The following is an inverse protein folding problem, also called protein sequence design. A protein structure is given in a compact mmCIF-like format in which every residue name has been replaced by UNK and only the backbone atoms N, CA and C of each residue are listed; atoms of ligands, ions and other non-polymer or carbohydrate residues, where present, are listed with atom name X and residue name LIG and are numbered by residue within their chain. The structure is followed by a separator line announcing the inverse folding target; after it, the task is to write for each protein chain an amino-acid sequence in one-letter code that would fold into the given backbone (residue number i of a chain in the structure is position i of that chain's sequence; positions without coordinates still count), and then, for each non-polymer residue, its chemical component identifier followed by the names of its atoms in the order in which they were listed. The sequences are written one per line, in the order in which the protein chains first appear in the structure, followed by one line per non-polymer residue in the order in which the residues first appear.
data_IF_467076597015
#
_entry.id   IF_467076597015
#
_cell.length_a   1.000
_cell.length_b   1.000
_cell.length_c   1.000
_cell.angle_alpha   90.00
_cell.angle_beta   90.00
_cell.angle_gamma   90.00
#
_symmetry.space_group_name_H-M   'P 1'
#
loop_
_entity.id
_entity.type
_entity.pdbx_description
1 polymer ?
#
# COMPACT_ATOMS: atom_id res chain seq x y z
N UNK A 1 12.60 20.22 16.67
CA UNK A 1 11.24 20.16 17.25
C UNK A 1 10.96 19.02 18.40
N UNK A 2 11.35 17.79 18.23
CA UNK A 2 11.78 16.67 19.31
C UNK A 2 12.68 16.78 19.91
N UNK A 3 14.01 17.32 19.97
CA UNK A 3 15.07 17.25 20.94
C UNK A 3 14.18 18.59 22.14
N UNK A 4 13.71 19.86 21.54
CA UNK A 4 13.26 20.43 22.57
C UNK A 4 11.82 20.27 23.21
N UNK A 5 11.29 19.37 23.45
CA UNK A 5 10.21 18.77 23.54
C UNK A 5 10.43 18.03 24.27
N UNK A 6 11.06 16.63 23.90
CA UNK A 6 11.33 15.44 24.56
C UNK A 6 12.77 15.27 25.25
N UNK A 7 13.83 16.39 25.32
CA UNK A 7 14.78 16.42 25.81
C UNK A 7 15.63 15.08 25.01
N UNK A 8 16.84 15.44 25.19
CA UNK A 8 17.76 14.16 24.17
C UNK A 8 17.52 12.60 24.11
N UNK A 9 17.37 12.43 25.32
CA UNK A 9 17.01 11.08 25.61
C UNK A 9 15.83 10.53 25.38
N UNK A 10 14.41 11.34 25.68
CA UNK A 10 13.19 11.23 24.85
C UNK A 10 13.34 11.25 23.07
N UNK A 11 14.38 12.08 22.70
CA UNK A 11 14.47 11.82 21.21
C UNK A 11 14.97 10.89 20.69
N UNK A 12 15.97 10.21 21.09
CA UNK A 12 16.71 8.86 20.76
C UNK A 12 15.85 7.76 20.98
N UNK A 13 15.24 7.66 22.05
CA UNK A 13 13.90 6.35 21.79
C UNK A 13 13.20 6.37 20.66
N UNK A 14 12.49 7.85 20.56
CA UNK A 14 11.27 7.90 19.41
C UNK A 14 11.91 7.59 18.76
N UNK A 15 13.37 8.18 18.33
CA UNK A 15 14.00 7.94 16.77
C UNK A 15 14.11 6.15 16.39
N UNK A 16 14.48 5.60 17.03
CA UNK A 16 14.78 4.32 17.39
C UNK A 16 13.32 3.42 17.55
N UNK A 17 12.09 3.53 18.05
CA UNK A 17 11.27 3.35 17.82
C UNK A 17 10.38 3.51 16.54
N UNK A 18 11.00 5.09 15.95
CA UNK A 18 10.50 5.31 14.59
C UNK A 18 11.20 4.24 13.53
N UNK A 19 12.43 3.95 13.44
CA UNK A 19 13.16 3.00 12.62
C UNK A 19 12.62 1.97 12.42
N UNK A 20 12.14 0.87 14.07
CA UNK A 20 11.50 -0.11 14.22
C UNK A 20 10.50 -0.10 13.16
N UNK A 21 9.21 0.82 13.43
CA UNK A 21 8.37 0.99 12.42
C UNK A 21 8.02 0.96 11.27
N UNK A 22 9.45 1.99 10.89
CA UNK A 22 9.55 1.90 9.46
C UNK A 22 10.30 0.52 8.78
N UNK A 23 11.17 0.19 9.44
CA UNK A 23 11.80 -1.11 9.10
C UNK A 23 10.34 -2.21 8.87
N UNK A 24 9.37 -2.25 9.79
CA UNK A 24 8.80 -3.34 9.77
C UNK A 24 7.69 -3.24 8.74
N UNK A 25 7.30 -1.72 8.29
CA UNK A 25 5.97 -1.36 7.41
C UNK A 25 6.61 -1.74 5.93
N UNK A 26 7.93 -1.25 6.06
CA UNK A 26 8.99 -1.36 4.63
C UNK A 26 9.19 -3.22 4.32
N UNK A 27 8.86 -3.78 4.89
CA UNK A 27 8.90 -5.11 5.06
C UNK A 27 7.49 -5.74 4.16
N UNK A 28 6.68 -5.22 5.31
CA UNK A 28 5.22 -5.80 4.66
C UNK A 28 4.80 -5.12 3.56
N UNK A 29 5.28 -4.05 3.03
CA UNK A 29 5.04 -3.25 1.97
C UNK A 29 5.66 -4.41 1.05
N UNK A 30 7.22 -4.82 0.80
CA UNK A 30 8.16 -5.23 0.13
C UNK A 30 7.16 -6.61 -0.04
N UNK A 31 6.32 -7.25 0.94
CA UNK A 31 5.49 -8.83 0.91
C UNK A 31 4.68 -8.45 -0.42
N UNK A 32 3.79 -7.53 0.17
CA UNK A 32 2.78 -7.38 -1.13
C UNK A 32 3.09 -6.80 -2.27
N UNK A 33 3.97 -6.17 -2.58
CA UNK A 33 4.30 -6.07 -3.66
C UNK A 33 5.28 -7.35 -4.21
N UNK A 34 5.55 -8.08 -3.46
CA UNK A 34 6.43 -9.44 -4.25
C UNK A 34 5.12 -9.98 -4.33
N UNK A 35 4.13 -10.16 -3.74
CA UNK A 35 2.72 -10.89 -4.17
C UNK A 35 2.31 -10.37 -5.52
N UNK A 36 2.03 -9.40 -5.80
CA UNK A 36 1.37 -8.44 -7.33
C UNK A 36 2.35 -8.67 -8.04
N UNK A 37 3.81 -8.95 -7.98
CA UNK A 37 4.83 -9.40 -8.84
C UNK A 37 4.59 -11.15 -9.53
N UNK A 38 4.41 -11.63 -8.36
CA UNK A 38 4.11 -13.51 -8.31
C UNK A 38 2.70 -13.38 -8.90
N UNK A 39 1.88 -12.83 -8.63
CA UNK A 39 0.60 -12.79 -9.60
C UNK A 39 0.61 -12.45 -11.34
N UNK A 40 1.47 -11.54 -11.55
CA UNK A 40 1.81 -11.09 -13.01
C UNK A 40 2.52 -12.28 -13.90
N UNK A 41 3.63 -12.72 -12.80
CA UNK A 41 4.18 -14.09 -13.63
C UNK A 41 3.19 -15.35 -13.48
N UNK A 42 2.45 -15.43 -12.87
CA UNK A 42 1.56 -16.26 -12.62
C UNK A 42 0.61 -16.41 -14.18
N UNK A 43 -0.12 -14.93 -14.56
CA UNK A 43 -0.88 -14.99 -15.63
C UNK A 43 -0.28 -14.99 -16.75
N UNK A 44 1.27 -14.20 -16.89
CA UNK A 44 1.55 -14.67 -17.84
C UNK A 44 1.79 -16.15 -18.35
N UNK A 45 2.45 -16.81 -17.03
CA UNK A 45 2.65 -18.13 -17.75
C UNK A 45 1.80 -18.86 -18.07
N UNK A 46 0.41 -18.75 -17.28
CA UNK A 46 -1.07 -19.18 -17.73
C UNK A 46 -0.77 -19.28 -19.32
N UNK A 47 -1.14 -18.06 -19.79
CA UNK A 47 -1.29 -17.29 -21.20
C UNK A 47 -0.26 -18.22 -22.28
N UNK A 48 0.98 -18.23 -21.59
CA UNK A 48 1.84 -19.01 -22.16
C UNK A 48 1.17 -20.46 -22.32
N UNK A 49 1.00 -21.66 -21.42
CA UNK A 49 1.20 -22.34 -21.51
C UNK A 49 0.04 -23.07 -19.54
N UNK A 50 -0.63 -23.44 -19.89
CA UNK A 50 -1.72 -23.85 -18.85
C UNK A 50 -1.41 -25.23 -17.85
N UNK A 51 -0.31 -26.26 -18.47
CA UNK A 51 -0.06 -26.81 -18.13
C UNK A 51 1.33 -26.85 -17.46
N UNK A 52 2.10 -25.92 -17.51
CA UNK A 52 3.20 -25.76 -16.90
C UNK A 52 3.31 -25.12 -14.97
N UNK A 53 2.21 -24.59 -15.04
CA UNK A 53 1.77 -24.46 -13.35
C UNK A 53 1.84 -25.44 -12.81
N UNK A 54 0.89 -26.52 -13.22
CA UNK A 54 0.67 -27.69 -12.67
C UNK A 54 1.85 -28.39 -11.83
N UNK A 55 3.40 -28.41 -12.81
CA UNK A 55 4.49 -28.98 -12.61
C UNK A 55 4.71 -29.21 -10.95
N UNK A 56 5.31 -30.26 -10.46
CA UNK A 56 5.61 -30.78 -9.45
C UNK A 56 6.14 -29.51 -8.30
N UNK A 57 7.89 -29.10 -9.70
CA UNK A 57 8.73 -28.06 -8.92
C UNK A 57 7.33 -26.69 -8.59
N UNK A 58 6.80 -26.17 -9.26
CA UNK A 58 6.01 -25.31 -8.47
C UNK A 58 4.89 -25.50 -7.21
N UNK A 59 5.04 -26.87 -7.09
CA UNK A 59 4.06 -27.33 -5.70
C UNK A 59 5.21 -27.33 -4.30
N UNK A 60 6.26 -26.90 -4.65
CA UNK A 60 7.35 -26.99 -3.49
C UNK A 60 7.00 -25.82 -2.66
N UNK A 61 6.83 -25.24 -1.60
CA UNK A 61 6.46 -25.07 -0.70
C UNK A 61 7.53 -24.65 1.01
N UNK A 62 8.30 -23.71 0.52
CA UNK A 62 8.95 -23.16 1.18
C UNK A 62 9.24 -21.81 2.37
N UNK A 63 8.75 -22.04 3.24
CA UNK A 63 8.11 -21.00 4.70
C UNK A 63 6.61 -20.38 3.95
N UNK A 64 6.23 -21.46 3.39
CA UNK A 64 5.05 -20.85 2.75
C UNK A 64 4.71 -20.15 1.48
N UNK A 65 5.56 -20.16 1.16
CA UNK A 65 5.84 -19.21 0.12
C UNK A 65 6.93 -20.26 -1.15
N UNK A 66 6.12 -20.30 -2.56
CA UNK A 66 6.34 -21.36 -3.70
C UNK A 66 7.78 -20.66 -4.21
N UNK A 67 7.91 -21.13 -5.23
CA UNK A 67 9.40 -20.92 -6.12
C UNK A 67 9.08 -19.34 -6.59
N UNK A 68 8.15 -19.41 -7.55
CA UNK A 68 7.81 -18.36 -7.66
C UNK A 68 7.72 -17.00 -7.18
N UNK A 69 6.81 -17.42 -5.86
CA UNK A 69 6.96 -16.30 -4.90
C UNK A 69 8.40 -16.07 -4.70
N UNK A 70 9.19 -16.39 -4.21
CA UNK A 70 10.53 -16.41 -3.73
C UNK A 70 11.33 -15.79 -4.76
N UNK A 71 10.97 -15.85 -6.27
CA UNK A 71 11.52 -15.10 -7.63
C UNK A 71 10.65 -14.14 -7.25
N UNK A 72 9.36 -13.51 -7.13
CA UNK A 72 9.23 -12.43 -7.11
C UNK A 72 9.81 -11.56 -6.21
N UNK A 73 10.06 -12.56 -4.75
CA UNK A 73 10.18 -11.61 -3.82
C UNK A 73 11.93 -11.02 -3.90
N UNK A 74 12.74 -12.14 -4.15
CA UNK A 74 13.93 -11.31 -4.54
C UNK A 74 14.14 -10.42 -5.43
N UNK A 75 13.29 -10.29 -6.97
CA UNK A 75 12.92 -9.48 -7.46
C UNK A 75 12.54 -8.06 -7.26
N UNK A 76 11.55 -7.98 -6.49
CA UNK A 76 11.08 -6.74 -6.06
C UNK A 76 12.36 -6.21 -4.64
N UNK A 77 12.79 -7.01 -3.92
CA UNK A 77 13.87 -6.47 -3.12
C UNK A 77 15.31 -5.65 -4.05
N UNK A 78 15.51 -6.49 -5.00
CA UNK A 78 16.78 -5.72 -6.04
C UNK A 78 15.60 -4.56 -6.75
N UNK A 79 14.99 -4.78 -7.25
CA UNK A 79 14.42 -3.58 -7.83
C UNK A 79 14.19 -2.60 -6.94
N UNK A 80 13.70 -2.33 -5.55
CA UNK A 80 13.28 -1.66 -4.51
C UNK A 80 14.72 -0.76 -4.33
N UNK A 81 16.36 -1.70 -3.95
CA UNK A 81 16.91 -1.33 -3.71
C UNK A 81 17.71 -0.35 -4.97
N UNK A 82 17.64 -1.18 -5.83
CA UNK A 82 17.76 -0.17 -7.24
C UNK A 82 17.22 1.55 -7.57
N UNK A 83 15.82 1.31 -7.17
CA UNK A 83 15.09 2.75 -7.04
C UNK A 83 15.45 3.33 -5.81
N UNK A 84 15.80 3.09 -4.87
CA UNK A 84 16.60 3.65 -3.84
C UNK A 84 17.81 4.49 -4.06
N UNK A 85 18.84 3.74 -4.83
CA UNK A 85 20.23 4.34 -5.26
C UNK A 85 20.36 5.06 -6.19
N UNK A 86 19.04 5.35 -6.86
CA UNK A 86 18.83 6.68 -8.03
C UNK A 86 18.61 8.01 -7.32
N UNK A 87 18.75 8.60 -8.48
CA UNK A 87 18.83 10.70 -7.76
C UNK A 87 17.03 10.84 -7.32
N UNK A 88 17.08 12.18 -6.57
CA UNK A 88 15.71 12.24 -5.99
C UNK A 88 14.54 12.66 -6.95
N UNK A 89 15.35 13.12 -8.15
CA UNK A 89 14.25 13.49 -9.29
C UNK A 89 13.40 12.52 -9.68
N UNK A 90 14.22 11.29 -9.90
CA UNK A 90 13.66 10.28 -10.13
C UNK A 90 12.70 9.23 -9.74
N UNK A 91 12.76 9.46 -8.14
CA UNK A 91 12.03 8.59 -7.09
C UNK A 91 10.98 9.89 -7.06
N UNK A 92 11.07 11.09 -7.47
CA UNK A 92 9.69 11.84 -7.77
C UNK A 92 9.40 11.60 -8.74
N UNK A 93 9.67 11.24 -9.74
CA UNK A 93 8.77 11.05 -11.23
C UNK A 93 8.07 9.97 -10.87
N UNK A 94 9.01 8.74 -10.19
CA UNK A 94 8.22 7.22 -10.25
C UNK A 94 6.68 7.34 -9.22
N UNK A 95 7.41 8.34 -8.00
CA UNK A 95 6.03 8.33 -7.38
C UNK A 95 4.89 9.08 -7.85
N UNK A 96 4.98 10.26 -8.58
CA UNK A 96 4.24 10.99 -9.20
C UNK A 96 3.17 9.83 -10.60
N UNK A 97 4.03 8.80 -10.95
CA UNK A 97 3.71 8.47 -12.22
C UNK A 97 2.88 6.63 -11.49
N UNK A 98 3.39 6.70 -9.98
CA UNK A 98 2.36 5.36 -9.28
C UNK A 98 1.40 6.23 -9.03
N UNK A 99 1.24 7.27 -8.56
CA UNK A 99 -0.01 7.72 -7.68
C UNK A 99 -0.91 7.98 -9.16
N UNK A 100 -0.91 8.36 -10.33
CA UNK A 100 -1.49 8.44 -11.14
C UNK A 100 -2.07 7.40 -11.76
N UNK A 101 -1.10 6.26 -12.00
CA UNK A 101 -1.71 5.00 -12.26
C UNK A 101 -2.82 4.24 -11.92
N UNK A 102 -2.38 3.94 -10.06
CA UNK A 102 -3.10 4.40 -9.21
C UNK A 102 -4.20 4.69 -9.21
N UNK A 103 -4.69 6.11 -9.23
CA UNK A 103 -5.61 7.21 -9.25
C UNK A 103 -6.55 6.37 -10.13
N UNK A 104 -6.11 6.28 -11.78
CA UNK A 104 -6.54 5.67 -13.00
C UNK A 104 -7.12 4.45 -12.77
N UNK A 105 -6.53 3.64 -12.26
CA UNK A 105 -6.56 2.37 -12.41
C UNK A 105 -7.93 2.25 -10.75
N UNK A 106 -7.92 3.15 -10.21
CA UNK A 106 -9.36 3.00 -9.05
C UNK A 106 -10.39 3.82 -10.06
N UNK A 107 -10.36 4.60 -10.54
CA UNK A 107 -11.41 4.86 -11.50
C UNK A 107 -12.10 4.43 -13.03
N UNK A 108 -11.25 3.55 -13.43
CA UNK A 108 -11.68 2.64 -14.69
C UNK A 108 -12.42 1.74 -13.33
N UNK A 109 -11.91 1.26 -12.38
CA UNK A 109 -12.44 -0.19 -11.48
C UNK A 109 -13.91 0.42 -11.20
N UNK A 110 -13.91 1.69 -10.44
CA UNK A 110 -14.93 2.10 -10.12
C UNK A 110 -16.08 1.88 -11.07
N UNK A 111 -15.88 2.95 -12.47
CA UNK A 111 -16.58 2.78 -13.25
C UNK A 111 -16.77 1.51 -13.99
N UNK A 112 -16.18 0.34 -14.04
CA UNK A 112 -16.47 -1.04 -14.65
C UNK A 112 -17.50 -1.54 -13.28
N UNK A 113 -17.31 -1.53 -12.31
CA UNK A 113 -18.16 -2.03 -11.07
C UNK A 113 -19.57 -1.48 -11.39
N UNK A 114 -19.60 0.21 -11.21
CA UNK A 114 -20.88 0.98 -11.77
C UNK A 114 -21.80 0.92 -12.53
N UNK A 115 -21.21 0.52 -13.99
CA UNK A 115 -21.76 0.26 -15.03
C UNK A 115 -22.14 -0.88 -15.24
N UNK A 116 -21.52 -2.00 -14.53
CA UNK A 116 -21.95 -3.32 -14.74
C UNK A 116 -23.29 -3.75 -14.47
N UNK A 117 -23.58 -3.35 -13.54
CA UNK A 117 -24.91 -3.34 -12.89
C UNK A 117 -25.53 -1.96 -11.70
N UNK A 118 -25.90 -1.02 -12.49
CA UNK A 118 -26.18 0.74 -12.05
C UNK A 118 -27.16 0.23 -11.05
N UNK A 119 -28.60 -0.51 -11.23
CA UNK A 119 -29.23 -0.76 -10.56
C UNK A 119 -29.24 -1.46 -8.91
N UNK A 120 -28.13 -2.63 -9.29
CA UNK A 120 -28.09 -3.30 -8.14
C UNK A 120 -26.69 -2.55 -6.83
N UNK A 121 -26.21 -2.04 -7.67
CA UNK A 121 -25.05 -1.26 -7.41
C UNK A 121 -25.77 0.21 -6.56
N UNK A 122 -26.88 0.32 -6.93
CA UNK A 122 -27.30 2.13 -6.47
C UNK A 122 -28.30 1.29 -5.13
N UNK A 123 -29.04 0.02 -5.55
CA UNK A 123 -29.84 -0.54 -3.95
C UNK A 123 -28.66 -0.69 -2.89
N UNK A 124 -27.33 -0.75 -3.16
CA UNK A 124 -26.73 -1.40 -2.33
C UNK A 124 -25.79 -0.30 -1.37
N UNK A 125 -25.20 0.37 -2.19
CA UNK A 125 -25.12 2.02 -1.65
C UNK A 125 -26.43 2.55 -0.47
N UNK A 126 -27.54 2.61 -1.18
CA UNK A 126 -28.68 3.13 -0.27
C UNK A 126 -28.86 2.59 0.47
N UNK A 127 -28.49 1.04 0.73
CA UNK A 127 -29.05 0.34 2.06
C UNK A 127 -27.73 0.43 3.12
N UNK A 128 -26.48 0.50 2.12
CA UNK A 128 -25.41 0.69 3.16
C UNK A 128 -25.38 2.01 3.59
N UNK A 129 -25.79 3.14 3.38
CA UNK A 129 -26.09 4.62 3.94
C UNK A 129 -27.54 4.64 4.46
N UNK A 130 -28.07 3.86 4.59
CA UNK A 130 -29.54 4.23 5.11
C UNK A 130 -29.37 4.09 6.99
N UNK A 131 -29.85 4.80 7.75
CA UNK A 131 -29.29 5.11 8.76
C UNK A 131 -29.95 3.75 10.01
N UNK A 132 -30.63 2.75 9.26
CA UNK A 132 -30.53 1.83 10.16
C UNK A 132 -29.96 1.00 10.17
N UNK A 133 -29.43 0.69 9.07
CA UNK A 133 -28.24 -0.40 8.62
C UNK A 133 -26.83 0.17 8.97
N UNK A 134 -26.65 1.49 9.04
CA UNK A 134 -25.21 1.74 9.79
C UNK A 134 -24.86 1.62 10.47
N UNK A 135 -26.26 1.40 11.93
CA UNK A 135 -25.81 0.33 13.07
C UNK A 135 -25.86 -0.72 13.00
N UNK A 136 -26.12 -1.76 12.55
CA UNK A 136 -26.00 -2.84 12.37
C UNK A 136 -24.87 -3.37 12.95
N UNK A 137 -24.67 -4.72 13.88
CA UNK A 137 -23.61 -5.30 14.17
C UNK A 137 -23.01 -5.30 13.21
N UNK A 138 -23.32 -5.94 12.08
CA UNK A 138 -22.88 -6.91 10.70
C UNK A 138 -21.94 -5.59 10.04
N UNK A 139 -22.87 -4.58 10.24
CA UNK A 139 -21.97 -3.55 9.00
C UNK A 139 -21.30 -2.64 10.05
N UNK A 140 -21.24 -1.99 11.10
CA UNK A 140 -20.78 -0.78 11.94
C UNK A 140 -19.48 -2.08 12.14
N UNK A 141 -18.50 -2.82 12.30
CA UNK A 141 -18.19 -3.23 12.89
C UNK A 141 -16.95 -3.66 11.32
N UNK A 142 -17.18 -4.15 10.06
CA UNK A 142 -16.29 -3.65 9.00
C UNK A 142 -16.15 -2.30 8.81
N UNK A 143 -16.73 -1.75 9.22
CA UNK A 143 -16.84 0.42 8.96
C UNK A 143 -15.69 0.67 9.38
N UNK A 144 -15.95 0.14 11.19
CA UNK A 144 -15.07 0.93 12.07
C UNK A 144 -13.76 0.28 12.24
N UNK A 145 -13.72 -1.06 11.16
CA UNK A 145 -12.13 -2.16 11.25
C UNK A 145 -11.54 -1.38 9.69
N UNK A 146 -12.15 -0.66 8.88
CA UNK A 146 -11.87 0.60 7.48
C UNK A 146 -11.64 1.68 7.72
N UNK A 147 -12.05 2.40 8.96
CA UNK A 147 -11.90 3.48 9.36
C UNK A 147 -10.51 3.30 10.12
N UNK A 148 -10.32 2.76 11.20
CA UNK A 148 -9.23 2.72 12.00
C UNK A 148 -8.30 2.51 11.39
N UNK A 149 -8.11 0.80 10.34
CA UNK A 149 -6.92 0.94 9.37
C UNK A 149 -6.46 2.15 8.63
N UNK A 150 -7.15 2.90 7.89
CA UNK A 150 -7.35 3.76 7.19
C UNK A 150 -6.40 4.79 8.61
N UNK A 151 -7.12 5.52 9.83
CA UNK A 151 -6.30 6.35 10.47
C UNK A 151 -4.57 6.03 11.30
N UNK A 152 -4.56 4.11 11.41
CA UNK A 152 -3.68 3.64 11.62
C UNK A 152 -2.48 3.69 10.49
N UNK A 153 -2.75 3.46 9.33
CA UNK A 153 -2.15 3.88 8.02
C UNK A 153 -1.50 5.47 7.88
N UNK A 154 -2.22 6.30 8.04
CA UNK A 154 -2.11 8.04 7.72
C UNK A 154 -1.12 8.26 9.15
N UNK A 155 -1.59 7.37 10.48
CA UNK A 155 -1.01 8.26 11.35
C UNK A 155 0.92 7.93 11.33
N UNK A 156 1.52 6.99 10.86
CA UNK A 156 2.32 7.08 10.35
C UNK A 156 2.69 8.29 9.59
N UNK A 157 2.37 8.88 8.54
CA UNK A 157 2.25 10.10 7.66
C UNK A 157 2.72 11.04 8.65
N UNK A 158 1.84 11.47 9.61
CA UNK A 158 1.40 12.24 10.64
C UNK A 158 3.10 12.55 11.27
N UNK A 159 3.00 10.92 12.05
CA UNK A 159 4.11 11.24 12.75
C UNK A 159 5.59 11.49 11.95
N UNK A 160 5.60 11.50 10.82
CA UNK A 160 6.64 11.94 9.74
C UNK A 160 6.63 13.29 9.38
N UNK A 161 5.35 13.69 8.95
CA UNK A 161 5.47 15.00 8.64
C UNK A 161 6.77 16.00 8.18
N UNK A 162 7.17 16.28 9.93
CA UNK A 162 8.51 16.91 10.07
C UNK A 162 9.49 16.53 9.15
N UNK A 163 9.32 15.53 8.23
CA UNK A 163 10.60 15.16 7.59
C UNK A 163 10.10 15.76 6.06
N UNK A 164 8.47 15.36 6.08
CA UNK A 164 8.25 15.69 4.39
C UNK A 164 8.72 17.38 4.15
N UNK A 165 7.77 18.08 5.65
CA UNK A 165 7.57 19.77 5.48
C UNK A 165 9.22 20.33 5.01
N UNK A 166 10.47 19.46 5.70
CA UNK A 166 11.56 19.81 5.67
C UNK A 166 12.02 20.07 4.11
N UNK A 167 10.95 19.30 2.88
CA UNK A 167 11.74 19.52 1.82
C UNK A 167 10.77 20.65 0.94
N UNK A 168 9.91 21.66 1.76
CA UNK A 168 9.08 22.31 1.39
C UNK A 168 9.62 23.78 1.08
N UNK A 169 9.68 24.63 0.71
CA UNK A 169 10.51 25.88 -0.06
C UNK A 169 9.61 26.84 0.84
N UNK A 170 8.26 26.78 0.58
CA UNK A 170 7.47 27.91 0.86
C UNK A 170 6.45 27.44 2.10
N UNK A 171 5.70 28.11 3.02
CA UNK A 171 4.62 27.98 3.65
C UNK A 171 3.02 28.20 2.74
N UNK A 172 3.23 28.81 1.28
CA UNK A 172 2.00 28.55 0.49
C UNK A 172 2.17 27.23 0.04
N UNK A 173 3.42 26.78 -0.22
CA UNK A 173 3.22 25.16 -0.92
C UNK A 173 2.82 24.08 0.37
N UNK A 174 3.35 24.26 1.57
CA UNK A 174 2.70 23.93 2.28
C UNK A 174 1.42 23.43 2.53
N UNK A 175 0.45 24.76 2.05
CA UNK A 175 -1.06 25.02 2.49
C UNK A 175 -1.50 24.30 1.26
N UNK A 176 -0.97 24.00 0.13
CA UNK A 176 -1.61 23.97 -0.96
C UNK A 176 -0.82 22.40 -1.40
N UNK A 177 -0.55 21.57 -0.59
CA UNK A 177 0.14 20.33 -0.77
C UNK A 177 -1.02 19.08 0.09
#
# INVERSE_FOLDING_TARGET
ILRSSLGISGAKYFGLFRGLVGIFMFGIQTYFLSRLFSFLVRIFIFSLDNTFLSQDIFLIFLLGLNIIDWISFVFTVILQAYLFSKSHQFNRFIIRFSAATVYSGMLIFFFTVFLYDVKVTSEAFADIFSIGNLFDKNNIVPLITVVGTIFAYFSIVIVNFGDFSRYVKDENQLKNG
#
